data_IF_968607907984
#
_entry.id   IF_968607907984
#
_cell.length_a   1.000
_cell.length_b   1.000
_cell.length_c   1.000
_cell.angle_alpha   90.00
_cell.angle_beta   90.00
_cell.angle_gamma   90.00
#
_symmetry.space_group_name_H-M   'P 1'
#
loop_
_entity.id
_entity.type
_entity.pdbx_description
1 polymer ?
#
# COMPACT_ATOMS: atom_id res chain seq x y z
N UNK A 1 3.99 5.85 -0.91
CA UNK A 1 4.85 5.24 -0.32
C UNK A 1 4.82 4.95 1.32
N UNK A 2 4.86 6.19 2.10
CA UNK A 2 4.45 5.87 3.85
C UNK A 2 3.25 5.85 4.33
N UNK A 3 2.39 5.97 3.63
CA UNK A 3 0.88 5.30 4.22
C UNK A 3 0.66 3.80 3.56
N UNK A 4 0.95 3.82 2.40
CA UNK A 4 1.42 1.89 2.17
C UNK A 4 1.99 1.18 3.20
N UNK A 5 2.97 1.90 3.59
CA UNK A 5 3.87 0.91 4.91
C UNK A 5 3.02 0.31 5.92
N UNK A 6 2.06 1.20 6.37
CA UNK A 6 0.73 1.21 7.44
C UNK A 6 -0.22 0.12 7.51
N UNK A 7 -0.46 0.00 5.95
CA UNK A 7 -1.36 -1.06 5.50
C UNK A 7 -0.54 -2.15 6.09
N UNK A 8 0.29 -2.85 6.15
CA UNK A 8 0.89 -4.26 6.33
C UNK A 8 1.36 -4.99 7.37
N UNK A 9 1.37 -5.84 7.99
CA UNK A 9 1.62 -6.17 9.62
C UNK A 9 3.10 -6.63 9.76
N UNK A 10 3.81 -6.69 8.47
CA UNK A 10 4.93 -6.78 7.79
C UNK A 10 6.18 -5.71 8.52
N UNK A 11 5.94 -4.90 9.68
CA UNK A 11 6.48 -3.94 10.06
C UNK A 11 7.65 -4.56 11.32
N UNK A 12 8.48 -5.28 10.76
CA UNK A 12 8.91 -6.02 11.25
C UNK A 12 10.44 -5.24 12.01
N UNK A 13 10.86 -3.93 11.16
CA UNK A 13 12.18 -3.07 11.23
C UNK A 13 11.74 -1.72 12.06
N UNK A 14 12.08 -1.29 13.08
CA UNK A 14 11.69 -0.24 13.82
C UNK A 14 12.83 0.54 12.97
N UNK A 15 13.81 0.39 12.98
CA UNK A 15 14.52 1.44 12.54
C UNK A 15 14.30 2.44 11.01
N UNK A 16 14.04 1.13 10.35
CA UNK A 16 13.24 1.27 8.66
C UNK A 16 11.75 2.67 9.01
N UNK A 17 11.22 2.09 10.13
CA UNK A 17 10.08 2.67 10.31
C UNK A 17 10.51 3.97 10.73
N UNK A 18 10.86 4.00 11.78
CA UNK A 18 11.67 5.81 12.02
C UNK A 18 12.15 6.52 11.25
N UNK A 19 13.05 5.72 10.81
CA UNK A 19 13.45 6.71 8.93
C UNK A 19 12.64 6.66 8.22
N UNK A 20 11.58 6.19 8.04
CA UNK A 20 9.92 6.65 6.80
C UNK A 20 9.67 7.93 7.76
N UNK A 21 9.24 8.15 9.05
CA UNK A 21 8.29 9.25 10.06
C UNK A 21 9.43 10.23 9.60
N UNK A 22 10.86 10.38 10.05
CA UNK A 22 11.64 11.76 9.23
C UNK A 22 11.80 11.70 7.97
N UNK A 23 12.16 11.09 7.19
CA UNK A 23 11.84 11.82 5.76
C UNK A 23 10.47 12.37 5.40
N UNK A 24 9.12 11.49 6.35
CA UNK A 24 7.96 12.31 6.12
C UNK A 24 8.60 14.10 6.79
N UNK A 25 8.45 14.28 7.90
CA UNK A 25 8.83 15.27 8.39
C UNK A 25 9.79 16.31 8.06
N UNK A 26 10.53 15.40 7.56
CA UNK A 26 11.58 16.39 6.56
C UNK A 26 10.74 17.35 5.34
N UNK A 27 10.29 16.14 4.69
CA UNK A 27 9.65 16.48 3.19
C UNK A 27 8.50 18.06 3.86
N UNK A 28 7.83 17.18 4.79
CA UNK A 28 7.03 18.46 5.40
C UNK A 28 7.44 19.79 5.95
N UNK A 29 8.88 20.01 6.60
CA UNK A 29 8.96 20.60 6.83
C UNK A 29 9.65 21.62 5.38
N UNK A 30 10.32 20.80 4.58
CA UNK A 30 10.23 21.94 3.07
C UNK A 30 9.21 22.21 2.50
N UNK A 31 8.18 21.49 2.40
CA UNK A 31 6.35 22.46 2.07
C UNK A 31 6.72 23.12 3.01
N UNK A 32 6.67 23.55 4.64
CA UNK A 32 6.60 24.66 5.19
C UNK A 32 7.15 25.44 4.88
N UNK A 33 8.29 25.79 4.34
CA UNK A 33 9.60 26.90 3.71
C UNK A 33 8.38 27.21 2.29
N UNK A 34 7.57 26.97 1.84
CA UNK A 34 7.01 27.06 0.60
C UNK A 34 5.87 28.11 0.99
N UNK A 35 5.04 27.48 2.43
CA UNK A 35 4.16 28.11 2.91
C UNK A 35 4.36 29.43 3.22
N UNK A 36 3.33 30.40 2.92
CA UNK A 36 3.57 32.15 2.88
C UNK A 36 2.66 32.36 4.26
N UNK A 37 1.78 31.37 5.05
CA UNK A 37 1.26 32.26 6.36
C UNK A 37 1.04 30.32 6.64
N UNK A 38 1.83 30.43 7.90
CA UNK A 38 1.55 28.83 8.95
C UNK A 38 0.42 28.82 9.73
N UNK A 39 -0.05 30.05 10.16
CA UNK A 39 -0.46 30.41 11.68
C UNK A 39 -1.95 29.69 11.41
N UNK A 40 -2.41 29.67 10.23
CA UNK A 40 -3.87 28.69 10.21
C UNK A 40 -3.89 27.32 9.70
N UNK A 41 -2.55 26.78 10.01
CA UNK A 41 -2.05 25.18 9.21
C UNK A 41 -2.87 24.05 10.53
N UNK A 42 -3.50 23.06 10.53
CA UNK A 42 -3.63 22.48 12.00
C UNK A 42 -2.74 22.13 12.64
N UNK A 43 -2.58 21.63 13.67
CA UNK A 43 -1.90 21.14 14.77
C UNK A 43 -0.53 20.13 13.98
N UNK A 44 -1.24 19.16 13.34
CA UNK A 44 -0.30 17.89 12.50
C UNK A 44 0.51 18.52 11.34
N UNK A 45 0.01 19.62 10.86
CA UNK A 45 0.95 19.91 9.35
C UNK A 45 2.29 20.97 10.51
N UNK A 46 2.12 21.49 11.50
CA UNK A 46 2.98 22.23 12.23
C UNK A 46 3.90 21.17 13.35
N UNK A 47 3.60 19.62 13.57
CA UNK A 47 4.20 19.03 14.50
C UNK A 47 5.62 18.75 13.78
N UNK A 48 6.32 19.34 14.60
CA UNK A 48 7.74 18.08 14.19
C UNK A 48 8.26 17.65 15.77
N UNK A 49 8.73 16.40 16.12
CA UNK A 49 9.29 16.23 16.92
C UNK A 49 10.26 15.29 16.63
N UNK A 50 11.33 14.85 17.62
CA UNK A 50 12.42 13.75 17.71
C UNK A 50 11.38 12.02 17.84
N UNK A 51 12.52 11.41 17.96
CA UNK A 51 12.25 9.83 18.19
C UNK A 51 11.86 9.64 19.30
N UNK A 52 12.58 10.23 20.26
CA UNK A 52 11.83 9.81 21.75
C UNK A 52 10.63 10.33 22.30
N UNK A 53 9.94 11.28 21.30
CA UNK A 53 8.63 11.46 21.09
C UNK A 53 7.22 11.11 20.36
N UNK A 54 7.84 9.95 19.41
CA UNK A 54 6.81 9.45 18.57
C UNK A 54 5.68 9.09 19.96
N UNK A 55 5.99 7.84 20.19
CA UNK A 55 4.98 7.20 21.11
C UNK A 55 4.22 8.14 21.96
N UNK A 56 4.51 8.94 22.50
CA UNK A 56 3.73 10.31 22.94
C UNK A 56 3.16 10.44 22.41
N UNK A 57 3.15 11.41 21.19
CA UNK A 57 2.52 11.90 20.09
C UNK A 57 1.74 10.85 19.93
N UNK A 58 1.96 9.70 19.67
CA UNK A 58 0.53 8.36 19.08
C UNK A 58 -0.09 7.77 19.67
N UNK A 59 0.34 8.37 20.94
CA UNK A 59 -0.64 8.31 22.47
C UNK A 59 -1.87 9.22 22.49
N UNK A 60 -1.83 10.28 22.16
CA UNK A 60 -2.41 11.63 21.88
C UNK A 60 -3.10 11.74 20.57
N UNK A 61 -2.77 10.98 19.49
CA UNK A 61 -3.46 11.40 17.96
C UNK A 61 -4.08 10.03 17.89
N UNK A 62 -3.99 9.41 18.58
CA UNK A 62 -5.05 7.80 18.33
C UNK A 62 -6.11 7.80 17.51
N UNK A 63 -6.83 6.58 17.14
CA UNK A 63 -8.18 6.33 16.89
C UNK A 63 -9.40 7.25 17.99
N UNK A 64 -8.84 6.59 19.21
CA UNK A 64 -10.01 7.60 20.77
C UNK A 64 -9.75 9.20 20.74
N UNK A 65 -9.34 9.65 19.59
CA UNK A 65 -8.66 10.90 19.90
C UNK A 65 -10.25 11.68 19.61
N UNK A 66 -11.04 11.24 18.50
CA UNK A 66 -12.05 11.87 17.91
C UNK A 66 -13.35 11.08 18.72
N UNK A 67 -14.19 12.02 19.41
CA UNK A 67 -14.99 11.67 20.55
C UNK A 67 -16.37 11.08 19.91
N UNK A 68 -16.67 11.80 18.79
CA UNK A 68 -17.81 11.66 18.31
C UNK A 68 -17.60 10.10 17.53
N UNK A 69 -18.69 9.59 17.70
CA UNK A 69 -18.18 7.93 17.72
C UNK A 69 -18.95 7.61 15.74
N UNK A 70 -19.42 8.13 15.22
CA UNK A 70 -19.82 8.53 13.98
C UNK A 70 -18.45 8.55 13.12
N UNK A 71 -18.16 9.87 13.52
CA UNK A 71 -17.33 10.54 12.79
C UNK A 71 -15.82 9.68 12.74
N UNK A 72 -16.27 8.97 14.23
CA UNK A 72 -14.64 8.45 14.16
C UNK A 72 -14.54 7.69 13.15
N UNK A 73 -15.48 6.55 13.26
CA UNK A 73 -15.69 5.61 12.30
C UNK A 73 -15.74 5.67 10.70
N UNK A 74 -15.95 7.27 10.29
CA UNK A 74 -16.12 7.40 9.21
C UNK A 74 -14.40 7.76 8.60
N UNK A 75 -13.42 8.53 9.69
CA UNK A 75 -12.27 8.83 9.25
C UNK A 75 -11.22 7.84 9.24
N UNK A 76 -11.80 6.90 10.05
CA UNK A 76 -11.20 4.99 9.76
C UNK A 76 -11.07 4.40 8.76
N UNK A 77 -12.74 4.86 8.20
CA UNK A 77 -12.79 4.05 6.83
C UNK A 77 -12.21 4.64 5.85
N UNK A 78 -11.91 6.38 5.78
CA UNK A 78 -11.81 6.84 4.79
C UNK A 78 -9.87 6.28 4.92
N UNK A 79 -9.24 6.63 6.56
CA UNK A 79 -7.71 6.42 5.99
C UNK A 79 -7.46 4.65 5.68
N UNK A 80 -8.38 3.76 6.15
CA UNK A 80 -7.88 2.39 5.61
C UNK A 80 -8.09 2.44 3.88
N UNK A 81 -9.41 3.09 3.37
CA UNK A 81 -9.46 3.19 2.13
C UNK A 81 -8.38 4.04 1.06
N UNK A 82 -7.46 5.06 1.83
CA UNK A 82 -6.72 6.17 1.60
C UNK A 82 -5.49 4.75 1.08
N UNK A 83 -4.79 3.83 2.57
CA UNK A 83 -4.12 3.08 2.64
C UNK A 83 -3.89 1.97 1.76
N UNK A 84 -4.98 1.67 1.23
CA UNK A 84 -5.24 0.59 -0.01
C UNK A 84 -5.30 1.11 -1.06
N UNK A 85 -5.51 2.29 -1.13
CA UNK A 85 -5.39 3.13 -2.60
C UNK A 85 -4.10 3.45 -2.60
N UNK A 86 -3.24 3.72 -1.89
CA UNK A 86 -1.70 4.29 -1.36
C UNK A 86 -1.21 2.73 -1.60
N UNK A 87 -1.53 1.53 -1.65
CA UNK A 87 -0.95 0.64 -2.25
C UNK A 87 -0.97 0.46 -4.08
N UNK A 88 -2.22 0.83 -4.47
CA UNK A 88 -2.11 0.35 -5.57
C UNK A 88 -1.54 1.20 -6.66
N UNK A 89 -1.61 2.71 -6.09
CA UNK A 89 -1.13 4.21 -6.87
C UNK A 89 1.05 3.53 -6.43
N UNK A 90 1.26 2.69 -5.46
CA UNK A 90 2.71 2.37 -5.38
C UNK A 90 2.94 1.59 -6.66
N UNK A 91 1.98 0.44 -6.40
CA UNK A 91 2.41 -0.67 -7.40
C UNK A 91 2.57 -0.11 -8.78
N UNK A 92 1.73 0.46 -9.05
CA UNK A 92 1.24 1.28 -10.35
C UNK A 92 2.41 2.29 -10.99
N UNK A 93 2.58 2.93 -9.86
CA UNK A 93 4.04 3.79 -9.84
C UNK A 93 6.14 3.10 -10.11
N UNK A 94 5.73 2.18 -9.55
CA UNK A 94 6.90 0.72 -9.85
C UNK A 94 6.79 0.66 -11.26
N UNK A 95 5.92 0.64 -12.17
CA UNK A 95 5.65 0.32 -13.37
C UNK A 95 5.32 1.70 -14.42
N UNK A 96 5.85 3.04 -13.56
CA UNK A 96 6.01 3.96 -14.31
C UNK A 96 4.36 4.13 -14.82
N UNK A 97 3.99 3.90 -14.05
CA UNK A 97 2.48 4.55 -14.51
C UNK A 97 1.80 5.25 -13.27
N UNK A 98 1.07 6.49 -13.40
CA UNK A 98 0.75 7.35 -12.70
C UNK A 98 -0.23 8.00 -12.90
N UNK A 99 -1.13 9.12 -12.02
CA UNK A 99 -2.52 9.16 -11.79
C UNK A 99 -2.27 10.66 -10.81
N UNK A 100 -2.07 11.62 -11.22
CA UNK A 100 -1.50 12.94 -10.59
C UNK A 100 -3.28 13.66 -9.91
N UNK A 101 -4.58 13.11 -10.11
CA UNK A 101 -5.47 13.41 -9.69
C UNK A 101 -6.06 12.68 -8.44
N UNK A 102 -5.84 11.13 -8.49
CA UNK A 102 -5.85 9.95 -8.04
C UNK A 102 -4.58 10.66 -6.34
N UNK A 103 -3.13 11.05 -7.03
CA UNK A 103 -2.35 11.49 -6.22
C UNK A 103 -2.99 12.63 -4.82
N UNK A 104 -3.61 13.53 -5.68
CA UNK A 104 -4.14 15.02 -5.19
C UNK A 104 -5.75 14.36 -4.28
N UNK A 105 -6.31 13.73 -4.37
CA UNK A 105 -7.18 13.26 -4.20
C UNK A 105 -7.16 12.56 -2.53
N UNK A 106 -5.76 11.42 -2.45
CA UNK A 106 -5.27 10.93 -1.32
C UNK A 106 -4.96 11.66 -0.55
N UNK A 107 -4.06 13.30 -0.92
CA UNK A 107 -3.63 14.08 0.24
C UNK A 107 -4.66 14.78 0.48
N UNK A 108 -5.52 15.05 -0.32
CA UNK A 108 -6.89 15.78 0.65
C UNK A 108 -7.76 15.07 1.23
N UNK A 109 -7.98 13.92 0.74
CA UNK A 109 -8.98 13.02 1.83
C UNK A 109 -8.55 12.81 2.84
N UNK A 110 -6.80 12.64 2.68
CA UNK A 110 -6.17 12.38 4.16
C UNK A 110 -6.08 13.67 5.34
N UNK A 111 -5.74 14.84 4.35
CA UNK A 111 -5.83 16.17 5.31
C UNK A 111 -7.76 16.30 5.72
N UNK A 112 -8.60 16.03 5.18
CA UNK A 112 -9.86 16.24 5.25
C UNK A 112 -10.14 15.50 6.93
N UNK A 113 -9.57 14.08 6.90
CA UNK A 113 -9.97 13.48 8.32
C UNK A 113 -9.44 14.77 9.57
N UNK A 114 -8.36 15.19 9.76
CA UNK A 114 -8.01 16.02 10.44
C UNK A 114 -9.21 17.57 10.75
N UNK A 115 -10.02 17.72 10.01
CA UNK A 115 -10.68 18.92 9.81
C UNK A 115 -11.89 18.65 10.63
N UNK A 116 -12.03 18.76 12.31
CA UNK A 116 -13.11 19.15 12.97
C UNK A 116 -14.28 19.88 12.53
N UNK A 117 -14.25 20.97 11.56
CA UNK A 117 -15.17 21.80 11.03
C UNK A 117 -17.00 20.80 10.13
N UNK A 118 -15.92 19.99 9.54
CA UNK A 118 -16.52 18.87 8.50
C UNK A 118 -18.04 17.96 9.42
N UNK A 119 -18.68 18.07 8.71
CA UNK A 119 -19.73 17.72 9.34
C UNK A 119 -20.18 15.96 9.69
N UNK A 120 -20.50 15.31 9.47
CA UNK A 120 -20.78 13.76 9.44
C UNK A 120 -21.29 13.42 8.28
N UNK A 121 -22.18 14.63 7.06
CA UNK A 121 -22.33 14.22 5.72
C UNK A 121 -21.55 14.38 4.69
N UNK A 122 -20.46 15.19 5.30
CA UNK A 122 -19.05 15.77 4.43
C UNK A 122 -17.87 14.15 4.80
N UNK A 123 -18.40 13.47 6.14
CA UNK A 123 -17.63 12.43 5.76
C UNK A 123 -18.32 11.16 5.29
N UNK A 124 -19.28 11.09 5.17
CA UNK A 124 -20.32 10.35 4.58
C UNK A 124 -19.80 10.49 2.62
N UNK A 125 -20.34 11.61 2.44
CA UNK A 125 -19.56 12.27 0.77
C UNK A 125 -18.06 11.63 0.30
N UNK A 126 -17.14 11.96 1.33
CA UNK A 126 -15.48 11.79 0.93
C UNK A 126 -15.05 10.46 1.83
N UNK A 127 -16.18 9.54 2.10
CA UNK A 127 -15.86 7.96 2.44
C UNK A 127 -16.60 7.35 0.84
N UNK A 128 -17.51 7.98 0.55
CA UNK A 128 -18.42 7.45 -0.93
C UNK A 128 -17.38 7.66 -1.87
N UNK A 129 -16.67 9.10 -2.37
CA UNK A 129 -15.28 9.43 -2.94
C UNK A 129 -14.24 8.56 -3.08
N UNK A 130 -13.78 8.28 -1.57
CA UNK A 130 -12.92 7.50 -1.71
C UNK A 130 -13.00 6.16 -1.84
N UNK A 131 -13.93 5.40 -1.91
CA UNK A 131 -14.60 4.29 -3.08
C UNK A 131 -14.65 4.89 -4.65
N UNK A 132 -15.09 5.70 -4.94
CA UNK A 132 -14.74 5.66 -6.38
C UNK A 132 -13.48 5.96 -6.88
N UNK A 133 -12.73 6.29 -6.16
CA UNK A 133 -11.53 6.79 -6.44
C UNK A 133 -10.81 5.25 -6.21
N UNK A 134 -11.12 4.52 -5.64
CA UNK A 134 -10.33 2.79 -4.89
C UNK A 134 -10.48 2.14 -6.30
N UNK A 135 -11.86 2.02 -7.46
CA UNK A 135 -12.34 2.18 -8.45
C UNK A 135 -10.96 2.35 -9.45
N UNK A 136 -11.06 3.52 -9.61
CA UNK A 136 -9.73 4.36 -10.30
C UNK A 136 -8.63 3.84 -10.46
N UNK A 137 -7.80 3.53 -8.81
CA UNK A 137 -6.97 2.98 -8.59
C UNK A 137 -6.48 1.65 -8.58
N UNK A 138 -7.56 0.83 -9.09
CA UNK A 138 -6.99 -0.45 -9.29
C UNK A 138 -7.02 -0.40 -10.98
N UNK A 139 -7.82 0.05 -11.90
CA UNK A 139 -7.86 0.23 -13.16
C UNK A 139 -6.90 1.24 -13.43
N UNK A 140 -5.97 1.71 -12.38
CA UNK A 140 -4.36 2.51 -12.89
C UNK A 140 -3.86 0.93 -12.34
N UNK A 141 -3.82 0.23 -11.86
CA UNK A 141 -2.67 -0.66 -11.41
C UNK A 141 -2.90 -2.05 -12.67
N UNK A 142 -4.58 -2.17 -12.75
CA UNK A 142 -4.57 -2.88 -13.81
C UNK A 142 -3.73 -2.69 -15.29
N UNK A 143 -3.93 -1.53 -15.23
CA UNK A 143 -3.61 -0.98 -16.64
C UNK A 143 -1.60 -1.17 -16.45
N UNK A 144 -1.37 -0.40 -15.34
CA UNK A 144 -0.04 -0.93 -14.96
C UNK A 144 0.41 -2.29 -15.82
N UNK A 145 -0.02 -3.41 -14.56
CA UNK A 145 0.07 -5.25 -14.78
C UNK A 145 0.16 -5.79 -16.33
N UNK A 146 -0.96 -5.39 -17.12
CA UNK A 146 -1.26 -5.52 -18.22
C UNK A 146 -0.26 -5.13 -19.28
N UNK A 147 0.07 -3.80 -19.16
CA UNK A 147 1.07 -2.90 -19.92
C UNK A 147 2.22 -3.27 -19.65
N UNK A 148 3.04 -4.01 -18.57
CA UNK A 148 3.95 -4.50 -18.32
C UNK A 148 4.02 -6.18 -18.90
N UNK A 149 2.90 -6.61 -18.39
CA UNK A 149 2.85 -8.73 -18.20
C UNK A 149 2.43 -8.90 -19.30
N UNK A 150 1.44 -7.98 -20.12
CA UNK A 150 0.81 -8.83 -21.34
C UNK A 150 -0.67 -9.00 -20.49
N UNK A 151 -1.28 -9.35 -21.09
CA UNK A 151 -3.02 -9.57 -20.83
C UNK A 151 -3.51 -10.96 -19.99
N UNK A 152 -3.80 -10.99 -18.78
CA UNK A 152 -4.21 -12.39 -18.30
C UNK A 152 -4.53 -13.61 -18.94
N UNK A 153 -4.07 -14.47 -19.47
CA UNK A 153 -4.57 -15.79 -20.34
C UNK A 153 -4.57 -17.17 -19.29
N UNK A 154 -6.21 -18.11 -19.50
CA UNK A 154 -5.77 -19.10 -19.34
C UNK A 154 -4.95 -20.23 -18.83
N UNK A 155 -4.17 -20.59 -17.67
CA UNK A 155 -3.72 -21.05 -17.54
C UNK A 155 -3.54 -22.66 -16.58
N UNK A 156 -2.83 -23.15 -16.80
CA UNK A 156 -2.26 -24.39 -15.71
C UNK A 156 -1.32 -24.23 -14.93
N UNK A 157 -1.74 -24.30 -13.39
CA UNK A 157 -0.92 -23.87 -12.72
C UNK A 157 -0.58 -24.94 -12.09
N UNK A 158 1.07 -25.67 -11.66
CA UNK A 158 1.56 -26.88 -10.73
C UNK A 158 0.84 -26.17 -9.66
N UNK A 159 0.20 -27.63 -8.81
CA UNK A 159 0.15 -27.44 -7.28
C UNK A 159 0.87 -28.25 -6.20
N UNK A 160 2.10 -28.84 -7.12
CA UNK A 160 2.88 -29.74 -6.33
C UNK A 160 3.96 -29.21 -6.14
N UNK A 161 5.02 -29.48 -6.07
CA UNK A 161 6.19 -29.17 -5.25
C UNK A 161 7.12 -30.14 -5.83
N UNK A 162 8.63 -29.86 -6.11
CA UNK A 162 9.56 -30.28 -6.54
C UNK A 162 10.43 -30.77 -5.94
N UNK A 163 11.76 -30.99 -6.33
CA UNK A 163 12.70 -31.65 -5.75
C UNK A 163 13.41 -30.43 -5.03
N UNK A 164 13.76 -29.08 -5.70
CA UNK A 164 15.02 -27.95 -5.43
C UNK A 164 14.27 -27.50 -4.09
N UNK A 165 15.08 -26.63 -3.02
CA UNK A 165 14.81 -25.77 -2.61
C UNK A 165 13.85 -24.49 -2.94
N UNK A 166 12.96 -24.26 -1.77
CA UNK A 166 11.79 -23.51 -2.78
C UNK A 166 11.91 -21.97 -2.23
N UNK A 167 11.52 -20.99 -2.42
CA UNK A 167 10.89 -19.75 -2.18
C UNK A 167 9.05 -19.69 -2.03
N UNK A 168 9.20 -19.44 -1.05
CA UNK A 168 7.52 -19.25 -0.83
C UNK A 168 7.18 -17.66 -1.25
N UNK A 169 6.40 -17.38 -1.69
CA UNK A 169 6.06 -15.55 -2.46
C UNK A 169 4.44 -15.92 -1.90
N UNK A 170 4.06 -14.71 -0.97
CA UNK A 170 2.78 -14.01 -0.68
C UNK A 170 2.69 -12.48 -0.82
N UNK A 171 2.00 -12.14 -1.03
CA UNK A 171 1.23 -11.13 -1.48
C UNK A 171 0.65 -10.12 -2.86
N UNK A 172 0.89 -9.17 -3.56
CA UNK A 172 0.76 -8.79 -4.39
C UNK A 172 1.46 -7.80 -5.40
N UNK A 173 2.52 -7.19 -5.29
CA UNK A 173 3.47 -7.14 -6.04
C UNK A 173 4.21 -7.71 -7.25
N UNK A 174 3.89 -7.17 -8.36
CA UNK A 174 4.19 -8.36 -9.23
C UNK A 174 5.66 -7.42 -9.97
N UNK A 175 6.08 -6.72 -9.47
CA UNK A 175 7.38 -6.15 -10.04
C UNK A 175 8.30 -6.71 -8.75
N UNK A 176 8.12 -6.85 -7.45
CA UNK A 176 9.21 -7.60 -6.61
C UNK A 176 9.25 -9.05 -7.05
N UNK A 177 8.60 -9.86 -7.59
CA UNK A 177 8.08 -11.11 -7.80
C UNK A 177 8.90 -10.92 -9.13
N UNK A 178 8.64 -10.46 -9.98
CA UNK A 178 9.81 -10.44 -11.33
C UNK A 178 11.69 -9.80 -10.57
N UNK A 179 11.40 -9.42 -9.78
CA UNK A 179 12.87 -9.07 -9.36
C UNK A 179 13.98 -10.17 -8.65
N UNK A 180 12.77 -10.79 -7.75
CA UNK A 180 13.08 -12.31 -7.12
C UNK A 180 13.37 -13.07 -8.33
N UNK A 181 12.10 -13.65 -9.23
CA UNK A 181 12.64 -14.63 -10.44
C UNK A 181 13.52 -14.26 -11.21
N UNK A 182 14.15 -12.94 -11.74
CA UNK A 182 15.10 -13.24 -12.37
C UNK A 182 16.62 -13.14 -10.58
N UNK A 183 16.74 -12.35 -9.99
CA UNK A 183 17.61 -12.83 -8.84
C UNK A 183 17.63 -14.44 -8.61
N UNK A 184 16.94 -14.89 -8.65
CA UNK A 184 16.77 -16.54 -8.27
C UNK A 184 17.32 -17.53 -9.31
N UNK A 185 16.91 -16.49 -10.68
CA UNK A 185 17.32 -17.60 -12.02
C UNK A 185 18.64 -18.39 -11.76
N UNK A 186 18.69 -19.32 -12.19
CA UNK A 186 20.29 -20.45 -12.53
C UNK A 186 20.88 -20.63 -10.57
N UNK A 187 20.27 -20.31 -10.31
CA UNK A 187 20.50 -20.30 -8.83
C UNK A 187 20.08 -22.17 -8.03
N UNK A 188 19.52 -22.78 -8.64
CA UNK A 188 18.40 -23.76 -8.70
C UNK A 188 17.47 -24.31 -7.27
N UNK A 189 17.33 -22.72 -7.14
CA UNK A 189 16.24 -22.14 -6.31
C UNK A 189 15.10 -22.21 -6.94
N UNK A 190 13.56 -22.95 -6.50
CA UNK A 190 12.57 -22.69 -6.99
C UNK A 190 11.42 -21.90 -6.34
N UNK A 191 10.57 -20.97 -6.74
CA UNK A 191 10.12 -19.98 -6.67
C UNK A 191 8.21 -20.51 -6.64
N UNK A 192 7.90 -20.27 -5.93
CA UNK A 192 6.45 -20.78 -5.40
C UNK A 192 5.59 -19.50 -4.78
N UNK A 193 4.00 -19.28 -5.63
CA UNK A 193 3.70 -18.79 -4.92
C UNK A 193 2.60 -19.23 -3.95
N UNK A 194 2.01 -18.25 -3.02
CA UNK A 194 1.02 -18.44 -2.50
C UNK A 194 -0.45 -17.79 -2.09
N UNK A 195 -1.20 -18.07 -1.89
CA UNK A 195 -2.54 -16.98 -1.53
C UNK A 195 -2.96 -15.90 -2.92
N UNK A 196 -2.51 -14.48 -2.67
CA UNK A 196 -2.86 -13.51 -3.83
C UNK A 196 -2.00 -13.52 -4.64
N UNK A 197 -1.24 -13.74 -4.44
CA UNK A 197 0.14 -14.07 -5.16
C UNK A 197 0.21 -14.58 -6.75
N UNK A 198 -1.44 -16.07 -6.76
CA UNK A 198 -1.97 -17.11 -7.61
C UNK A 198 -1.43 -16.15 -8.89
N UNK A 199 -2.36 -14.81 -9.17
CA UNK A 199 -3.07 -13.82 -10.33
C UNK A 199 -1.57 -14.16 -11.20
N UNK A 200 0.06 -13.76 -10.67
CA UNK A 200 1.03 -13.80 -11.39
C UNK A 200 1.26 -15.04 -12.54
N UNK A 201 0.86 -15.91 -12.08
CA UNK A 201 0.65 -17.40 -13.39
C UNK A 201 0.24 -16.97 -14.50
N UNK A 202 -0.98 -16.01 -14.39
CA UNK A 202 -1.90 -15.60 -15.59
C UNK A 202 -1.30 -14.79 -16.64
N UNK A 203 0.20 -13.76 -16.17
CA UNK A 203 0.59 -12.94 -17.13
C UNK A 203 1.59 -13.82 -17.70
N UNK A 204 1.81 -13.11 -19.09
CA UNK A 204 2.35 -14.06 -20.44
C UNK A 204 3.82 -13.87 -19.81
N UNK A 205 4.25 -12.82 -19.78
CA UNK A 205 5.56 -12.40 -19.86
C UNK A 205 6.42 -12.84 -18.08
N UNK A 206 5.53 -13.19 -17.15
CA UNK A 206 6.28 -14.24 -16.26
C UNK A 206 6.46 -16.37 -16.58
N UNK A 207 5.70 -16.50 -18.04
CA UNK A 207 5.97 -18.02 -18.30
C UNK A 207 7.20 -18.17 -18.91
N UNK A 208 8.00 -17.09 -19.16
CA UNK A 208 9.59 -17.15 -19.35
C UNK A 208 10.31 -17.70 -18.36
N UNK A 209 10.49 -17.47 -16.64
CA UNK A 209 10.72 -17.59 -16.08
C UNK A 209 10.90 -19.32 -15.61
N UNK A 210 12.32 -20.15 -15.83
CA UNK A 210 11.92 -21.79 -15.39
C UNK A 210 12.05 -22.14 -13.71
N UNK A 211 12.81 -21.17 -13.36
CA UNK A 211 12.45 -21.22 -11.56
C UNK A 211 10.95 -20.94 -11.03
N UNK A 212 9.95 -20.22 -11.82
CA UNK A 212 8.79 -19.78 -11.56
C UNK A 212 7.97 -21.15 -11.73
N UNK A 213 7.16 -22.04 -10.71
CA UNK A 213 7.74 -23.65 -10.86
C UNK A 213 5.74 -23.65 -10.47
N UNK A 214 5.34 -23.14 -9.78
CA UNK A 214 3.64 -23.26 -9.19
C UNK A 214 3.44 -22.48 -8.02
N UNK A 215 2.22 -23.34 -6.97
CA UNK A 215 1.67 -22.44 -6.70
C UNK A 215 1.30 -23.67 -5.28
N UNK A 216 1.83 -23.21 -3.93
CA UNK A 216 1.38 -23.84 -2.71
C UNK A 216 0.14 -23.05 -2.25
N UNK A 217 -0.39 -24.26 -1.34
CA UNK A 217 -1.73 -23.98 -0.34
C UNK A 217 -3.15 -23.22 -1.66
N UNK A 218 -4.00 -22.94 -0.66
CA UNK A 218 -5.31 -22.36 -1.13
C UNK A 218 -5.11 -20.65 -1.34
N UNK A 219 -5.76 -20.37 -2.54
CA UNK A 219 -6.01 -18.56 -2.02
C UNK A 219 -6.35 -18.20 -0.37
N UNK A 220 -6.59 -18.90 -0.04
CA UNK A 220 -7.11 -17.78 1.77
C UNK A 220 -7.11 -19.11 2.25
N UNK A 221 -5.82 -19.99 2.12
CA UNK A 221 -4.75 -20.57 3.66
C UNK A 221 -4.65 -19.64 4.28
N UNK A 222 -5.68 -19.38 5.94
CA UNK A 222 -5.23 -19.00 7.12
C UNK A 222 -4.93 -20.54 7.76
N UNK A 223 -3.33 -20.30 7.71
CA UNK A 223 -2.65 -21.40 8.28
C UNK A 223 -2.95 -21.26 9.77
N UNK A 224 -3.61 -22.56 10.36
CA UNK A 224 -4.04 -22.77 11.95
C UNK A 224 -2.72 -23.13 12.62
N UNK A 225 -1.41 -22.19 12.83
CA UNK A 225 -0.35 -22.52 14.00
C UNK A 225 -1.20 -23.01 14.79
#
# INVERSE_FOLDING_TARGET
MNLFTTITNANFDKEMIVARIRETLDTKENLLKQCPDTSVLPAAALWNGEEHTFAVKAALVGVLSTKDEDIRSLREMITYGLKGLSAYSKHANALLKENTELDAFLQRALAATLDDSLRLEDYVNLTLETGKYGVEGMALLDAANTGAYGHPEMTRVNIGVGKRPGILVSGHDLRDLEMLLIQTQGTGVDVYTHSEMLPAHYYPAFKKYPNFVGKIGRASCRERV
#
